data_IF_904317564739
#
_entry.id   IF_904317564739
#
_cell.length_a   1.000
_cell.length_b   1.000
_cell.length_c   1.000
_cell.angle_alpha   90.00
_cell.angle_beta   90.00
_cell.angle_gamma   90.00
#
_symmetry.space_group_name_H-M   'P 1'
#
loop_
_entity.id
_entity.type
_entity.pdbx_description
1 polymer ?
#
# COMPACT_ATOMS: atom_id res chain seq x y z
N UNK A 1 12.26 25.56 9.42
CA UNK A 1 13.02 24.16 9.35
C UNK A 1 12.69 23.46 8.47
N UNK A 2 13.77 22.98 7.25
CA UNK A 2 12.96 21.81 6.63
C UNK A 2 13.49 20.20 7.02
N UNK A 3 11.99 19.90 6.57
CA UNK A 3 12.16 18.20 7.35
C UNK A 3 12.90 17.31 6.75
N UNK A 4 13.73 16.53 7.50
CA UNK A 4 14.69 15.70 7.07
C UNK A 4 13.71 14.30 6.43
N UNK A 5 13.94 14.30 5.40
CA UNK A 5 13.49 13.06 4.57
C UNK A 5 13.59 11.48 4.43
N UNK A 6 13.31 10.75 3.94
CA UNK A 6 13.68 9.46 3.79
C UNK A 6 12.76 8.33 2.54
N UNK A 7 13.32 7.64 2.48
CA UNK A 7 12.33 6.70 1.01
C UNK A 7 13.09 5.18 1.35
N UNK A 8 11.64 4.63 0.83
CA UNK A 8 11.89 2.97 1.48
C UNK A 8 11.35 2.48 -0.60
N UNK A 9 12.29 1.36 -0.70
CA UNK A 9 11.92 0.82 -2.26
C UNK A 9 11.51 -1.05 -2.26
N UNK A 10 10.57 -1.30 -1.67
CA UNK A 10 10.29 -2.96 -2.02
C UNK A 10 9.66 -3.32 -3.43
N UNK A 11 10.89 -4.31 -3.76
CA UNK A 11 10.18 -5.01 -5.04
C UNK A 11 9.78 -6.68 -5.30
N UNK A 12 9.27 -6.94 -5.96
CA UNK A 12 8.27 -8.75 -5.46
C UNK A 12 8.23 -8.39 -6.92
N UNK A 13 7.88 -10.32 -7.16
CA UNK A 13 7.64 -10.68 -8.76
C UNK A 13 6.62 -11.60 -8.52
N UNK A 14 5.32 -10.95 -8.92
CA UNK A 14 4.06 -11.78 -8.67
C UNK A 14 3.52 -12.66 -9.81
N UNK A 15 3.49 -13.96 -10.18
CA UNK A 15 2.24 -15.17 -10.73
C UNK A 15 1.33 -14.52 -11.51
N UNK A 16 1.06 -13.13 -11.72
CA UNK A 16 -0.17 -12.78 -12.26
C UNK A 16 0.01 -11.51 -13.52
N UNK A 17 -1.14 -10.86 -13.30
CA UNK A 17 -1.01 -10.16 -15.00
C UNK A 17 -1.19 -8.51 -13.98
N UNK A 18 -0.51 -7.05 -14.51
CA UNK A 18 -0.35 -5.61 -14.42
C UNK A 18 -2.07 -5.62 -13.92
N UNK A 19 -3.41 -6.21 -14.69
CA UNK A 19 -4.18 -5.72 -14.24
C UNK A 19 -5.10 -5.98 -13.19
N UNK A 20 -4.74 -7.25 -12.89
CA UNK A 20 -4.80 -8.37 -11.81
C UNK A 20 -4.39 -7.50 -9.87
N UNK A 21 -2.79 -7.03 -10.37
CA UNK A 21 -2.41 -6.70 -9.24
C UNK A 21 -3.20 -4.89 -9.30
N UNK A 22 -3.24 -4.31 -10.07
CA UNK A 22 -3.70 -3.17 -9.82
C UNK A 22 -4.79 -2.77 -9.11
N UNK A 23 -6.07 -3.90 -9.69
CA UNK A 23 -6.83 -4.30 -9.03
C UNK A 23 -7.23 -4.71 -7.61
N UNK A 24 -6.41 -5.66 -6.93
CA UNK A 24 -5.54 -5.92 -5.78
C UNK A 24 -5.67 -4.76 -4.71
N UNK A 25 -4.94 -3.23 -5.56
CA UNK A 25 -4.72 -2.32 -4.90
C UNK A 25 -6.16 -1.28 -5.22
N UNK A 26 -6.74 -1.47 -5.53
CA UNK A 26 -7.90 -0.48 -5.78
C UNK A 26 -8.87 -1.03 -5.60
N UNK A 27 -9.33 -2.23 -5.82
CA UNK A 27 -10.55 -2.66 -5.37
C UNK A 27 -10.91 -3.02 -3.71
N UNK A 28 -11.91 -2.64 -3.46
CA UNK A 28 -12.08 -2.70 -1.61
C UNK A 28 -12.11 -4.23 -1.43
N UNK A 29 -12.99 -5.08 -2.35
CA UNK A 29 -12.95 -6.30 -1.83
C UNK A 29 -12.17 -7.34 -1.93
N UNK A 30 -11.50 -6.93 -3.02
CA UNK A 30 -10.17 -7.52 -3.33
C UNK A 30 -8.88 -7.23 -2.16
N UNK A 31 -8.32 -5.76 -1.88
CA UNK A 31 -7.62 -5.56 -0.94
C UNK A 31 -7.78 -6.38 1.00
N UNK A 32 -9.39 -6.40 0.78
CA UNK A 32 -9.65 -7.08 1.95
C UNK A 32 -9.14 -8.09 2.23
N UNK A 33 -9.19 -8.89 1.56
CA UNK A 33 -8.70 -10.45 0.88
C UNK A 33 -7.06 -10.87 1.95
N UNK A 34 -6.19 -9.72 1.18
CA UNK A 34 -4.37 -9.93 2.16
C UNK A 34 -4.29 -9.12 2.87
N UNK A 35 -5.39 -7.66 2.37
CA UNK A 35 -4.59 -6.83 3.40
C UNK A 35 -5.83 -6.40 4.93
N UNK A 36 -6.45 -6.91 4.84
CA UNK A 36 -7.51 -7.22 6.44
C UNK A 36 -7.74 -5.47 6.26
N UNK A 37 -7.46 -4.74 5.02
CA UNK A 37 -8.39 -3.57 5.17
C UNK A 37 -8.56 -3.47 3.49
N UNK A 38 -9.21 -2.33 3.51
CA UNK A 38 -10.42 -1.30 2.21
C UNK A 38 -9.78 -0.49 1.66
N UNK A 39 -9.15 -0.53 0.41
CA UNK A 39 -8.82 0.97 -0.32
C UNK A 39 -9.90 1.48 -1.15
N UNK A 40 -10.35 2.68 -0.25
CA UNK A 40 -11.45 3.68 -0.88
C UNK A 40 -11.10 4.66 -1.67
N UNK A 41 -11.33 5.08 -2.65
CA UNK A 41 -11.54 5.74 -3.59
C UNK A 41 -12.35 6.02 -4.60
N UNK A 42 -12.13 7.03 -5.68
CA UNK A 42 -13.08 7.04 -7.08
C UNK A 42 -11.67 7.12 -8.08
N UNK A 43 -10.35 6.99 -7.61
CA UNK A 43 -9.13 6.95 -7.91
C UNK A 43 -8.99 7.52 -9.02
N UNK A 44 -9.46 8.94 -9.21
CA UNK A 44 -8.89 10.33 -10.15
C UNK A 44 -8.25 10.94 -9.68
N UNK A 45 -7.00 11.44 -10.58
CA UNK A 45 -6.13 12.69 -10.06
C UNK A 45 -7.11 13.81 -9.13
N UNK A 46 -6.29 13.67 -7.87
CA UNK A 46 -7.09 14.82 -7.09
C UNK A 46 -8.10 13.81 -6.14
N UNK A 47 -8.58 13.13 -6.02
CA UNK A 47 -9.62 12.38 -5.16
C UNK A 47 -9.07 11.95 -4.18
N UNK A 48 -9.66 11.78 -2.57
CA UNK A 48 -9.69 11.50 -1.77
C UNK A 48 -9.09 9.78 -1.41
N UNK A 49 -8.63 9.23 -0.97
CA UNK A 49 -8.35 8.26 -0.53
C UNK A 49 -8.26 7.99 0.47
N UNK A 50 -8.90 6.56 1.08
CA UNK A 50 -8.92 5.98 2.23
C UNK A 50 -8.56 4.42 2.71
N UNK A 51 -7.78 4.20 4.03
CA UNK A 51 -7.66 3.04 4.08
C UNK A 51 -8.08 2.38 5.33
N UNK A 52 -9.23 1.52 4.94
CA UNK A 52 -10.27 1.09 6.01
C UNK A 52 -10.28 -0.42 6.62
N UNK A 53 -10.31 -0.23 7.77
CA UNK A 53 -10.16 -1.31 8.47
C UNK A 53 -11.11 -2.31 8.15
N UNK A 54 -11.28 -3.22 7.82
CA UNK A 54 -12.21 -4.56 7.37
C UNK A 54 -13.03 -5.29 9.02
N UNK A 55 -13.03 -4.04 9.44
CA UNK A 55 -14.00 -4.77 10.77
C UNK A 55 -15.20 -3.74 10.90
N UNK A 56 -15.94 -4.28 12.07
CA UNK A 56 -17.31 -3.38 12.20
C UNK A 56 -17.17 -2.06 12.14
N UNK A 57 -16.34 -1.68 12.93
CA UNK A 57 -16.06 -0.41 12.74
C UNK A 57 -15.39 0.34 11.74
N UNK A 58 -15.36 0.12 11.04
CA UNK A 58 -14.55 0.43 9.40
C UNK A 58 -13.73 1.40 9.80
N UNK A 59 -12.63 1.22 10.82
CA UNK A 59 -11.95 1.64 11.48
C UNK A 59 -10.92 2.63 10.10
N UNK A 60 -10.78 3.87 10.15
CA UNK A 60 -10.25 4.71 9.36
C UNK A 60 -8.75 4.72 9.19
N UNK A 61 -7.66 3.93 9.13
CA UNK A 61 -6.23 4.20 9.69
C UNK A 61 -5.49 5.10 8.87
N UNK A 62 -5.70 5.07 7.69
CA UNK A 62 -4.49 5.81 7.02
C UNK A 62 -5.63 7.09 5.40
N UNK A 63 -5.14 8.09 5.36
CA UNK A 63 -5.64 8.95 4.47
C UNK A 63 -4.80 9.34 3.55
N UNK A 64 -5.30 10.23 2.48
CA UNK A 64 -4.55 10.63 1.01
C UNK A 64 -5.13 11.23 0.16
N UNK A 65 -4.19 11.70 -0.91
CA UNK A 65 -4.49 11.87 -2.29
C UNK A 65 -4.10 10.95 -3.55
N UNK A 66 -5.22 10.64 -4.27
CA UNK A 66 -4.38 10.12 -5.46
C UNK A 66 -3.69 11.14 -5.86
N UNK A 67 -2.28 11.12 -6.78
CA UNK A 67 -1.63 12.32 -7.44
C UNK A 67 -1.55 11.51 -8.89
N UNK A 68 -1.33 10.51 -9.26
CA UNK A 68 -1.72 9.91 -10.34
C UNK A 68 -2.01 8.82 -10.57
N UNK A 69 -2.64 8.17 -11.56
CA UNK A 69 -3.17 6.96 -11.87
C UNK A 69 -3.35 7.00 -13.78
N UNK A 70 -2.50 5.60 -13.80
CA UNK A 70 -2.43 4.98 -15.06
C UNK A 70 -2.82 3.63 -15.28
N UNK A 71 -3.95 3.62 -14.64
CA UNK A 71 -3.81 2.08 -14.85
C UNK A 71 -3.07 0.96 -16.21
N UNK A 72 -3.43 -0.27 -16.29
CA UNK A 72 -2.88 -1.06 -15.01
C UNK A 72 -1.31 -0.89 -14.68
N UNK A 73 -0.59 0.04 -14.68
CA UNK A 73 1.21 -0.22 -14.41
C UNK A 73 1.64 1.30 -13.73
N UNK A 74 0.56 2.24 -13.02
CA UNK A 74 1.07 3.29 -12.38
C UNK A 74 0.23 3.47 -11.16
N UNK A 75 0.01 4.02 -9.89
CA UNK A 75 -0.42 4.58 -9.03
C UNK A 75 0.12 5.60 -8.26
N UNK A 76 0.20 6.57 -7.92
CA UNK A 76 1.12 7.60 -6.74
C UNK A 76 -0.25 8.46 -6.06
N UNK A 77 -0.07 7.92 -4.51
CA UNK A 77 -1.10 8.34 -3.45
C UNK A 77 -0.17 9.32 -2.53
N UNK A 78 -0.71 10.20 -1.89
CA UNK A 78 -0.24 10.26 -0.88
C UNK A 78 -0.94 9.70 0.86
N UNK A 79 -0.03 9.77 1.76
CA UNK A 79 -0.25 9.15 2.80
C UNK A 79 0.05 9.42 4.45
N UNK A 80 -1.08 8.92 5.02
CA UNK A 80 -0.57 9.95 6.47
C UNK A 80 -1.78 9.10 7.23
N UNK A 81 -0.90 8.82 8.58
CA UNK A 81 -2.59 8.47 9.56
C UNK A 81 -3.33 9.41 9.67
N UNK A 82 -4.21 8.80 9.83
CA UNK A 82 -5.89 9.20 9.74
C UNK A 82 -5.78 10.61 11.08
N UNK A 83 -5.17 10.42 11.75
CA UNK A 83 -5.07 10.88 12.95
C UNK A 83 -4.23 12.41 13.15
N UNK A 84 -3.70 12.30 11.69
CA UNK A 84 -2.63 13.55 11.66
C UNK A 84 -2.95 13.86 9.75
N UNK A 85 -4.50 13.61 9.57
CA UNK A 85 -5.41 14.06 8.51
C UNK A 85 -4.65 15.42 8.29
N UNK A 86 -5.19 16.53 8.98
CA UNK A 86 -4.77 17.82 8.72
C UNK A 86 -3.54 18.52 8.64
N UNK A 87 -2.74 18.14 8.88
CA UNK A 87 -1.29 18.32 8.89
C UNK A 87 -0.64 17.76 7.90
N UNK A 88 -0.22 19.04 6.80
CA UNK A 88 0.24 18.74 5.54
C UNK A 88 1.94 18.25 5.08
N UNK A 89 2.53 18.51 7.04
CA UNK A 89 3.85 17.96 6.71
C UNK A 89 4.16 16.62 7.25
N UNK A 90 2.70 15.98 7.48
CA UNK A 90 2.46 14.56 7.76
C UNK A 90 2.60 13.19 6.86
N UNK A 91 1.98 14.20 5.43
CA UNK A 91 2.06 13.12 4.51
C UNK A 91 3.45 12.66 3.88
N UNK A 92 3.49 11.36 3.34
CA UNK A 92 4.71 10.49 2.26
C UNK A 92 3.51 10.60 1.29
N UNK A 93 4.59 9.87 0.48
CA UNK A 93 4.16 9.47 -0.98
C UNK A 93 4.57 7.88 -1.42
N UNK A 94 3.66 6.95 -1.78
CA UNK A 94 3.56 5.70 -2.33
C UNK A 94 3.39 6.01 -3.63
N UNK A 95 4.54 4.97 -4.74
CA UNK A 95 4.15 4.67 -5.77
C UNK A 95 4.41 3.37 -5.98
N UNK A 96 3.13 2.76 -6.69
CA UNK A 96 3.08 1.47 -7.21
C UNK A 96 3.16 1.16 -8.63
N UNK A 97 4.50 0.40 -8.85
CA UNK A 97 5.09 0.42 -10.10
C UNK A 97 4.84 -0.61 -10.73
N UNK A 98 4.22 -1.32 -11.58
CA UNK A 98 3.45 -2.56 -12.27
C UNK A 98 3.97 -2.79 -13.49
N UNK A 99 4.87 -3.55 -13.59
CA UNK A 99 5.22 -4.01 -15.16
C UNK A 99 5.40 -5.27 -15.39
N UNK A 100 4.28 -5.82 -16.87
CA UNK A 100 5.13 -7.08 -17.28
C UNK A 100 6.17 -7.80 -17.20
N UNK A 101 6.36 -8.65 -16.87
CA UNK A 101 7.59 -9.48 -17.06
C UNK A 101 7.11 -10.71 -17.59
N UNK A 102 7.30 -11.43 -19.15
CA UNK A 102 6.62 -12.61 -19.65
C UNK A 102 5.52 -12.64 -18.93
N UNK A 103 5.59 -14.35 -18.01
CA UNK A 103 4.12 -14.83 -17.19
C UNK A 103 3.97 -13.95 -15.80
N UNK A 104 4.86 -13.02 -15.03
CA UNK A 104 4.58 -12.27 -13.97
C UNK A 104 4.97 -10.94 -14.38
N UNK A 105 4.64 -10.57 -13.25
CA UNK A 105 5.02 -8.92 -12.72
C UNK A 105 5.83 -8.54 -11.72
N UNK A 106 6.49 -7.18 -11.96
CA UNK A 106 7.32 -7.07 -11.43
C UNK A 106 6.27 -5.51 -10.36
N UNK A 107 6.11 -6.27 -9.31
CA UNK A 107 5.44 -5.30 -8.11
C UNK A 107 7.08 -4.40 -7.55
N UNK A 108 6.56 -2.49 -7.96
CA UNK A 108 8.23 -1.72 -7.14
C UNK A 108 6.90 -1.23 -6.35
N UNK A 109 6.94 -0.62 -4.99
CA UNK A 109 6.26 0.17 -4.65
C UNK A 109 7.59 1.04 -3.63
N UNK A 110 7.48 2.13 -4.08
CA UNK A 110 8.57 3.47 -3.52
C UNK A 110 7.70 4.22 -2.35
N UNK A 111 8.14 3.96 -1.27
CA UNK A 111 7.35 5.00 -0.27
C UNK A 111 8.37 6.13 0.39
N UNK A 112 8.12 7.29 -0.50
CA UNK A 112 9.13 8.46 0.31
C UNK A 112 8.40 9.66 0.90
N UNK A 113 9.32 10.51 0.88
CA UNK A 113 8.80 11.61 1.31
C UNK A 113 8.35 11.54 2.84
N UNK A 114 9.17 10.23 3.41
CA UNK A 114 8.93 10.30 5.27
C UNK A 114 9.80 10.90 5.92
N UNK A 115 8.82 11.45 6.84
CA UNK A 115 10.31 11.89 8.08
C UNK A 115 10.87 11.07 8.71
N UNK A 116 12.29 11.54 8.39
CA UNK A 116 13.52 10.36 8.88
C UNK A 116 13.20 9.85 9.99
N UNK A 117 13.54 9.09 10.77
CA UNK A 117 13.49 8.55 12.19
C UNK A 117 11.66 8.51 13.02
N UNK A 118 10.77 8.68 12.15
CA UNK A 118 9.65 9.09 12.33
C UNK A 118 8.86 7.44 12.38
N UNK A 119 7.68 7.45 13.08
CA UNK A 119 7.17 6.31 13.61
C UNK A 119 6.69 5.50 12.38
N UNK A 120 5.73 6.47 11.34
CA UNK A 120 5.62 5.97 10.22
C UNK A 120 6.88 5.31 9.35
N UNK A 121 8.21 5.75 9.48
CA UNK A 121 9.14 5.63 8.67
C UNK A 121 9.77 4.28 8.74
N UNK A 122 9.56 3.88 10.69
CA UNK A 122 10.19 2.82 10.73
C UNK A 122 8.98 1.93 10.57
N UNK A 123 7.90 2.15 10.72
CA UNK A 123 6.22 0.91 10.87
C UNK A 123 6.41 0.29 9.58
N UNK A 124 6.40 0.97 8.14
CA UNK A 124 6.12 0.49 6.91
C UNK A 124 7.39 0.05 5.97
N UNK A 125 8.93 0.26 6.70
CA UNK A 125 9.81 -0.91 6.32
C UNK A 125 9.76 -2.49 7.07
N UNK A 126 9.09 -2.89 7.88
CA UNK A 126 7.82 -3.67 8.25
C UNK A 126 6.43 -4.30 7.59
N UNK A 127 5.85 -3.39 7.50
CA UNK A 127 4.78 -3.46 6.85
C UNK A 127 4.73 -3.87 5.51
N UNK A 128 5.90 -3.43 4.45
CA UNK A 128 5.69 -3.41 3.36
C UNK A 128 5.95 -4.69 2.85
N UNK A 129 6.53 -5.52 3.66
CA UNK A 129 7.06 -7.07 3.04
C UNK A 129 6.44 -7.54 3.79
N UNK A 130 5.52 -7.49 4.79
CA UNK A 130 4.32 -8.45 5.09
C UNK A 130 3.09 -8.54 4.02
N UNK A 131 2.58 -7.07 3.82
CA UNK A 131 1.09 -6.75 2.67
C UNK A 131 1.51 -7.35 1.59
N UNK A 132 3.28 -7.21 1.05
CA UNK A 132 3.59 -7.29 -0.54
C UNK A 132 3.39 -9.05 -0.61
N UNK A 133 3.91 -9.47 0.45
CA UNK A 133 3.69 -10.78 0.45
C UNK A 133 2.38 -11.45 0.67
N UNK A 134 1.92 -10.85 1.33
CA UNK A 134 0.10 -11.41 1.57
C UNK A 134 -0.13 -11.48 -0.04
N UNK A 135 -0.52 -10.05 -0.43
CA UNK A 135 -0.52 -10.04 -2.31
C UNK A 135 0.04 -10.97 -2.84
N UNK A 136 1.43 -11.32 -2.90
CA UNK A 136 1.63 -11.90 -4.02
C UNK A 136 1.10 -13.39 -3.74
N UNK A 137 1.14 -14.10 -2.50
CA UNK A 137 0.65 -15.35 -1.62
C UNK A 137 -1.34 -15.23 -2.65
N UNK A 138 -2.23 -14.27 -2.12
CA UNK A 138 -3.05 -14.37 -2.56
C UNK A 138 -3.98 -14.12 -4.16
N UNK A 139 -2.66 -13.48 -4.97
CA UNK A 139 -3.44 -13.85 -6.25
C UNK A 139 -2.44 -15.02 -6.93
N UNK A 140 -1.44 -15.67 -6.00
CA UNK A 140 -0.94 -16.84 -6.55
C UNK A 140 -1.39 -17.95 -6.61
N UNK A 141 -1.93 -18.07 -5.13
CA UNK A 141 -2.59 -19.16 -4.59
C UNK A 141 -4.11 -18.91 -4.57
N UNK A 142 -4.72 -18.12 -4.38
CA UNK A 142 -6.00 -17.40 -3.78
C UNK A 142 -6.11 -17.31 -1.94
N UNK A 143 -5.09 -17.53 -2.01
CA UNK A 143 -4.49 -17.35 -0.14
C UNK A 143 -3.82 -16.25 0.34
N UNK A 144 -4.29 -15.06 1.07
CA UNK A 144 -3.84 -13.42 1.50
C UNK A 144 -2.29 -14.83 3.01
N UNK A 145 -1.78 -14.04 3.52
CA UNK A 145 -0.99 -14.44 4.51
C UNK A 145 -1.80 -13.62 6.08
N UNK A 146 -1.62 -14.31 7.08
CA UNK A 146 -1.92 -13.49 8.61
C UNK A 146 -0.77 -12.73 8.73
N UNK A 147 -1.36 -11.25 8.64
CA UNK A 147 -0.23 -10.22 8.88
C UNK A 147 -0.50 -9.95 10.34
N UNK A 148 -1.10 -10.57 11.26
CA UNK A 148 -0.98 -10.24 12.59
C UNK A 148 0.26 -11.33 13.19
N UNK A 149 0.02 -12.61 12.80
CA UNK A 149 1.32 -13.88 13.03
C UNK A 149 2.37 -13.58 13.76
N UNK A 150 2.73 -14.11 14.56
CA UNK A 150 3.43 -13.60 15.59
C UNK A 150 4.81 -14.74 15.34
N UNK A 151 6.18 -14.29 15.40
CA UNK A 151 7.36 -15.51 15.32
C UNK A 151 7.01 -16.91 16.44
N UNK A 152 7.15 -17.88 15.92
CA UNK A 152 6.88 -18.76 17.11
C UNK A 152 7.58 -18.97 18.08
N UNK A 153 7.82 -19.11 19.91
CA UNK A 153 8.27 -19.57 20.39
C UNK A 153 9.76 -20.34 20.12
N UNK A 154 10.74 -20.13 20.23
CA UNK A 154 12.08 -21.28 20.46
C UNK A 154 11.59 -22.63 21.58
#
# INVERSE_FOLDING_TARGET
>A
MIKQTTGFVYVTYVLSTPEKVFEAITKPDVARRFWGHENVSDWNPGSKWAHIRANDERTVDLVGKVIEVSPPTRLVITWANASQASDPASYSRVTFGIEAYDSMVRLTVTHDELEAGSGMANAIKKGWPLVLSSLKSFLETGRGIDLSAKPKSA
#
